data_IF_998024285946
#
_entry.id   IF_998024285946
#
_cell.length_a   1.000
_cell.length_b   1.000
_cell.length_c   1.000
_cell.angle_alpha   90.00
_cell.angle_beta   90.00
_cell.angle_gamma   90.00
#
_symmetry.space_group_name_H-M   'P 1'
#
loop_
_entity.id
_entity.type
_entity.pdbx_description
1 polymer ?
#
# COMPACT_ATOMS: atom_id res chain seq x y z
N UNK A 1 -14.38 -24.77 12.81
CA UNK A 1 -12.87 -25.00 11.79
C UNK A 1 -11.87 -25.65 13.22
N UNK A 2 -11.28 -26.69 12.78
CA UNK A 2 -10.58 -28.10 13.23
C UNK A 2 -9.37 -27.24 14.54
N UNK A 3 -8.60 -28.05 15.32
CA UNK A 3 -7.55 -27.50 16.24
C UNK A 3 -6.33 -27.71 15.55
N UNK A 4 -5.94 -27.64 14.23
CA UNK A 4 -4.93 -27.81 13.01
C UNK A 4 -4.13 -26.12 13.23
N UNK A 5 -2.47 -26.36 13.86
CA UNK A 5 -2.04 -25.49 13.14
C UNK A 5 -1.78 -25.09 11.64
N UNK A 6 -1.76 -24.10 11.44
CA UNK A 6 -1.84 -23.59 9.96
C UNK A 6 -0.26 -22.99 9.41
N UNK A 7 0.45 -23.06 8.96
CA UNK A 7 1.19 -23.30 7.84
C UNK A 7 1.86 -21.12 7.82
N UNK A 8 2.58 -20.98 8.97
CA UNK A 8 2.64 -19.35 9.17
C UNK A 8 3.52 -19.29 8.20
N UNK A 9 4.49 -19.58 7.19
CA UNK A 9 5.39 -19.19 6.46
C UNK A 9 5.05 -17.47 5.07
N UNK A 10 3.62 -17.55 5.42
CA UNK A 10 3.19 -16.54 4.19
C UNK A 10 3.35 -15.32 5.33
N UNK A 11 3.71 -15.03 6.02
CA UNK A 11 3.87 -13.99 6.72
C UNK A 11 4.75 -13.18 6.77
N UNK A 12 5.63 -14.27 6.48
CA UNK A 12 6.94 -13.68 5.77
C UNK A 12 7.59 -13.03 4.42
N UNK A 13 6.26 -12.90 3.73
CA UNK A 13 6.19 -12.79 2.68
C UNK A 13 4.92 -11.37 2.29
N UNK A 14 4.63 -11.31 3.27
CA UNK A 14 3.73 -9.76 3.63
C UNK A 14 4.62 -8.22 3.60
N UNK A 15 5.86 -8.53 4.46
CA UNK A 15 5.92 -7.20 4.60
C UNK A 15 7.54 -6.99 4.13
N UNK A 16 8.13 -5.74 3.59
CA UNK A 16 9.50 -5.56 2.68
C UNK A 16 9.78 -6.63 2.12
N UNK A 17 8.87 -7.45 1.15
CA UNK A 17 8.89 -7.95 0.40
C UNK A 17 8.65 -6.75 -1.00
N UNK A 18 9.74 -7.21 -2.03
CA UNK A 18 9.22 -6.90 -3.49
C UNK A 18 9.83 -8.13 -4.82
N UNK A 19 8.77 -8.38 -5.70
CA UNK A 19 9.07 -8.93 -6.85
C UNK A 19 9.93 -8.17 -7.91
N UNK A 20 11.54 -8.56 -8.01
CA UNK A 20 12.72 -7.64 -8.40
C UNK A 20 12.59 -8.36 -10.20
N UNK A 21 12.35 -7.80 -11.50
CA UNK A 21 12.27 -8.41 -12.70
C UNK A 21 13.53 -9.09 -12.98
N UNK A 22 13.24 -10.00 -13.98
CA UNK A 22 14.57 -10.90 -14.26
C UNK A 22 14.54 -10.78 -15.98
N UNK A 23 15.01 -11.07 -16.76
CA UNK A 23 15.10 -11.00 -18.25
C UNK A 23 14.41 -12.66 -18.59
N UNK A 24 14.47 -14.16 -17.69
CA UNK A 24 14.05 -14.75 -17.90
C UNK A 24 13.59 -15.20 -16.75
N UNK A 25 13.25 -14.94 -15.76
CA UNK A 25 12.89 -15.50 -14.40
C UNK A 25 12.80 -14.15 -13.32
N UNK A 26 11.82 -13.94 -12.97
CA UNK A 26 11.65 -12.75 -11.74
C UNK A 26 12.14 -13.36 -10.69
N UNK A 27 12.74 -12.54 -9.42
CA UNK A 27 12.97 -12.86 -8.41
C UNK A 27 12.18 -12.24 -6.97
N UNK A 28 11.91 -13.31 -6.15
CA UNK A 28 11.01 -12.89 -5.02
C UNK A 28 12.08 -12.20 -3.45
N UNK A 29 12.15 -11.07 -3.67
CA UNK A 29 13.05 -10.92 -2.69
C UNK A 29 13.06 -10.23 -1.25
N UNK A 30 13.34 -10.53 -0.53
CA UNK A 30 12.57 -10.39 1.14
C UNK A 30 14.18 -9.08 2.03
N UNK A 31 13.54 -7.95 1.98
CA UNK A 31 14.47 -7.16 2.40
C UNK A 31 14.60 -7.21 3.99
N UNK A 32 14.42 -7.80 4.38
CA UNK A 32 14.24 -8.19 6.20
C UNK A 32 13.41 -7.18 6.93
N UNK A 33 13.79 -6.93 8.11
CA UNK A 33 12.75 -5.67 8.72
C UNK A 33 12.85 -4.27 8.40
N UNK A 34 12.18 -3.89 7.61
CA UNK A 34 12.00 -2.30 6.99
C UNK A 34 11.46 -1.17 8.04
N UNK A 35 12.23 -0.19 8.20
CA UNK A 35 12.19 0.43 9.03
C UNK A 35 11.18 2.16 8.75
N UNK A 36 10.64 2.07 7.32
CA UNK A 36 10.05 2.74 6.51
C UNK A 36 9.15 2.44 5.46
N UNK A 37 8.16 2.73 5.21
CA UNK A 37 7.39 2.51 4.02
C UNK A 37 7.80 3.83 2.73
N UNK A 38 7.24 3.77 2.11
CA UNK A 38 6.83 5.01 0.66
C UNK A 38 5.72 4.85 0.26
N UNK A 39 5.42 6.24 0.53
CA UNK A 39 3.86 6.70 0.35
C UNK A 39 4.35 7.57 -1.11
N UNK A 40 3.32 7.36 -2.02
CA UNK A 40 2.94 7.85 -3.10
C UNK A 40 1.98 8.55 -3.10
N UNK A 41 2.33 9.98 -3.47
CA UNK A 41 1.37 11.20 -3.55
C UNK A 41 1.21 12.21 -4.81
N UNK A 42 0.38 12.09 -5.71
CA UNK A 42 0.51 13.10 -6.83
C UNK A 42 1.70 12.65 -8.17
N UNK A 43 1.87 11.34 -8.23
CA UNK A 43 3.39 10.80 -8.49
C UNK A 43 4.52 10.79 -7.82
N UNK A 44 4.54 11.62 -6.79
CA UNK A 44 5.76 11.58 -6.05
C UNK A 44 5.93 10.06 -4.61
N UNK A 45 7.29 9.83 -4.85
CA UNK A 45 7.42 8.69 -4.12
C UNK A 45 7.99 9.50 -2.81
N UNK A 46 7.73 9.09 -1.59
CA UNK A 46 8.18 9.89 -0.36
C UNK A 46 8.52 8.33 0.52
N UNK A 47 9.40 8.79 1.09
CA UNK A 47 10.25 7.51 2.47
C UNK A 47 9.87 8.53 3.22
N UNK A 48 9.04 7.64 4.09
CA UNK A 48 8.13 7.65 5.24
C UNK A 48 9.29 7.20 6.78
N UNK A 49 9.71 6.89 7.59
CA UNK A 49 10.51 6.33 8.41
C UNK A 49 9.11 6.37 9.71
N UNK A 50 9.35 5.20 10.11
CA UNK A 50 8.06 4.21 11.57
C UNK A 50 8.92 4.23 12.61
N UNK A 51 10.06 4.51 12.50
CA UNK A 51 10.65 4.66 13.76
C UNK A 51 11.93 5.80 13.86
N UNK A 52 12.45 6.29 15.33
CA UNK A 52 13.18 7.27 15.13
C UNK A 52 14.56 6.40 15.52
N UNK A 53 15.83 7.26 15.68
CA UNK A 53 17.40 6.57 15.59
C UNK A 53 17.19 5.47 16.72
N UNK A 54 16.79 6.09 17.63
CA UNK A 54 16.88 5.19 18.98
C UNK A 54 15.59 3.88 18.77
N UNK A 55 15.19 3.32 17.61
CA UNK A 55 14.19 2.53 17.59
C UNK A 55 12.92 2.68 17.95
N UNK A 56 12.28 3.76 18.46
CA UNK A 56 11.54 4.05 18.98
C UNK A 56 10.49 4.10 17.64
N UNK A 57 9.06 3.27 17.94
CA UNK A 57 8.08 3.54 16.98
C UNK A 57 7.18 5.33 17.27
N UNK A 58 7.10 5.27 16.22
CA UNK A 58 6.53 6.66 16.06
C UNK A 58 4.62 6.25 16.22
N UNK A 59 4.13 7.30 16.95
CA UNK A 59 2.99 7.60 17.87
C UNK A 59 1.87 7.87 16.43
N UNK A 60 0.70 7.92 16.72
CA UNK A 60 -0.06 7.90 15.43
C UNK A 60 -0.19 9.53 15.33
N UNK A 61 -0.02 10.66 16.52
CA UNK A 61 0.31 12.12 16.24
C UNK A 61 1.26 12.55 15.48
N UNK A 62 2.68 12.06 15.37
CA UNK A 62 3.81 11.77 15.49
C UNK A 62 3.62 11.22 13.28
N UNK A 63 2.90 10.66 13.87
CA UNK A 63 2.67 10.26 11.64
C UNK A 63 1.70 11.22 11.34
N UNK A 64 0.63 11.16 11.92
CA UNK A 64 -0.01 12.34 11.39
C UNK A 64 0.37 13.55 10.80
N UNK A 65 1.37 14.38 11.80
CA UNK A 65 2.04 15.15 11.15
C UNK A 65 3.21 15.15 10.13
N UNK A 66 3.53 14.12 9.80
CA UNK A 66 4.38 13.78 8.67
C UNK A 66 3.49 13.72 7.33
N UNK A 67 2.54 13.11 7.96
CA UNK A 67 1.53 12.97 6.29
C UNK A 67 0.39 14.16 6.13
N UNK A 68 0.35 14.89 6.64
CA UNK A 68 -0.32 16.42 6.85
C UNK A 68 1.06 17.40 6.29
N UNK A 69 2.20 17.52 6.39
CA UNK A 69 3.24 17.85 6.02
C UNK A 69 3.39 17.40 4.16
N UNK A 70 2.89 16.43 4.23
CA UNK A 70 3.02 15.35 2.65
C UNK A 70 1.85 16.49 1.73
N UNK A 71 0.66 16.06 2.44
CA UNK A 71 -0.46 16.41 1.82
C UNK A 71 -0.34 18.32 1.81
N UNK A 72 0.41 18.80 2.22
CA UNK A 72 0.62 20.24 2.15
C UNK A 72 1.93 20.70 1.08
N UNK A 73 2.31 19.44 0.54
CA UNK A 73 3.66 20.20 -0.18
C UNK A 73 2.79 19.92 -1.72
N UNK A 74 2.99 21.18 -2.55
CA UNK A 74 2.44 21.45 -3.94
C UNK A 74 3.57 20.63 -4.98
N UNK A 75 4.07 19.65 -4.63
CA UNK A 75 4.47 18.81 -5.59
C UNK A 75 4.18 17.89 -6.18
N UNK A 76 3.93 18.50 -7.52
CA UNK A 76 3.20 17.09 -8.29
C UNK A 76 4.32 17.02 -9.48
N UNK A 77 4.62 15.57 -9.79
CA UNK A 77 5.32 15.41 -10.71
C UNK A 77 4.59 15.03 -11.98
N UNK A 78 4.50 15.80 -13.07
CA UNK A 78 3.76 15.44 -14.69
C UNK A 78 4.02 15.13 -15.35
N UNK A 79 3.46 14.44 -16.50
CA UNK A 79 4.32 13.73 -17.95
C UNK A 79 4.56 12.51 -17.59
N UNK A 80 5.71 11.53 -18.06
CA UNK A 80 5.99 10.71 -17.99
C UNK A 80 6.94 10.34 -16.82
N UNK A 81 7.91 11.47 -16.29
CA UNK A 81 8.62 11.46 -14.90
C UNK A 81 7.44 10.83 -13.98
N UNK A 82 6.24 11.76 -13.86
CA UNK A 82 5.54 10.73 -12.82
C UNK A 82 4.19 9.62 -12.86
N UNK A 83 4.85 8.66 -13.89
CA UNK A 83 4.19 7.16 -14.29
C UNK A 83 5.73 6.24 -14.05
N UNK A 84 6.49 6.64 -13.47
CA UNK A 84 7.46 5.19 -13.04
C UNK A 84 6.91 4.29 -12.91
N UNK A 85 6.36 4.33 -11.54
CA UNK A 85 4.98 2.86 -10.64
C UNK A 85 4.52 2.53 -12.60
N UNK A 86 4.24 2.73 -13.47
CA UNK A 86 3.29 2.16 -14.49
C UNK A 86 4.43 1.07 -15.15
N UNK A 87 5.63 1.36 -14.82
CA UNK A 87 6.78 0.53 -15.18
C UNK A 87 6.71 -1.13 -14.79
N UNK A 88 6.28 -1.04 -13.38
CA UNK A 88 6.19 -2.16 -12.99
C UNK A 88 5.11 -3.48 -13.10
N UNK A 89 4.14 -2.24 -14.27
CA UNK A 89 2.85 -3.58 -14.83
C UNK A 89 3.56 -3.59 -16.28
N UNK A 90 4.09 -3.20 -16.87
CA UNK A 90 4.94 -3.81 -18.13
C UNK A 90 5.10 -5.22 -18.48
N UNK A 91 5.30 -5.36 -19.85
CA UNK A 91 6.11 -6.86 -19.68
C UNK A 91 7.54 -7.29 -18.98
N UNK A 92 7.62 -8.49 -17.86
CA UNK A 92 8.52 -9.17 -17.17
C UNK A 92 10.03 -8.41 -17.72
N UNK A 93 10.12 -8.79 -19.23
CA UNK A 93 11.51 -9.21 -19.41
C UNK A 93 11.89 -7.74 -19.95
N UNK A 94 10.66 -6.74 -20.51
CA UNK A 94 10.96 -5.39 -21.00
C UNK A 94 11.22 -4.46 -19.63
N UNK A 95 10.56 -4.86 -18.58
CA UNK A 95 10.63 -3.95 -17.10
C UNK A 95 12.03 -4.59 -16.72
N UNK A 96 12.32 -5.69 -16.89
CA UNK A 96 13.41 -6.04 -16.24
C UNK A 96 15.21 -5.02 -17.47
N UNK A 97 14.98 -5.27 -18.53
CA UNK A 97 15.97 -4.29 -19.70
C UNK A 97 15.94 -3.13 -18.88
N UNK A 98 14.34 -2.12 -18.52
CA UNK A 98 14.71 -0.99 -18.52
C UNK A 98 14.86 -0.92 -17.23
N UNK A 99 14.88 -1.35 -15.87
CA UNK A 99 15.19 -1.19 -14.86
C UNK A 99 16.63 -1.52 -14.57
N UNK A 100 17.34 -2.32 -15.43
CA UNK A 100 19.10 -2.45 -15.61
C UNK A 100 19.28 -1.42 -16.19
N UNK A 101 19.13 -0.72 -17.56
CA UNK A 101 19.48 0.43 -18.17
C UNK A 101 19.22 1.44 -17.77
N UNK A 102 17.70 2.03 -16.84
CA UNK A 102 17.63 3.73 -16.59
C UNK A 102 17.85 3.64 -14.87
N UNK A 103 17.93 2.21 -14.23
CA UNK A 103 17.72 2.71 -12.53
C UNK A 103 18.94 1.97 -12.44
N UNK A 104 19.40 0.93 -12.50
CA UNK A 104 20.27 0.26 -12.17
C UNK A 104 22.12 1.05 -12.44
N UNK A 105 22.10 1.40 -13.64
CA UNK A 105 23.22 1.97 -14.33
C UNK A 105 23.58 3.38 -13.69
N UNK A 106 22.28 3.80 -13.17
CA UNK A 106 22.60 5.90 -12.26
C UNK A 106 23.06 5.06 -11.01
N UNK A 107 23.52 5.63 -10.27
CA UNK A 107 23.90 5.06 -8.70
C UNK A 107 22.65 5.93 -8.01
N UNK A 108 22.23 7.41 -8.17
CA UNK A 108 21.38 7.55 -7.63
C UNK A 108 19.97 6.93 -7.74
N UNK A 109 19.63 6.31 -8.92
CA UNK A 109 18.34 6.18 -9.48
C UNK A 109 18.09 4.57 -8.88
N UNK A 110 19.32 3.92 -8.60
CA UNK A 110 19.65 2.35 -7.98
C UNK A 110 19.04 2.70 -6.72
N UNK A 111 19.94 3.73 -6.12
CA UNK A 111 19.49 3.74 -4.32
C UNK A 111 18.36 4.12 -3.79
N UNK A 112 17.65 5.14 -5.02
CA UNK A 112 15.92 5.34 -4.56
C UNK A 112 15.01 4.22 -5.13
N UNK A 113 15.50 3.17 -5.88
CA UNK A 113 15.11 1.94 -6.36
C UNK A 113 14.78 0.79 -5.07
N UNK A 114 16.30 1.05 -4.58
CA UNK A 114 16.26 0.37 -3.57
C UNK A 114 15.38 0.63 -2.19
N UNK A 115 15.37 2.26 -2.23
CA UNK A 115 14.27 2.42 -0.75
C UNK A 115 13.00 1.74 -1.14
N UNK A 116 12.62 2.11 -2.35
CA UNK A 116 11.14 1.61 -2.75
C UNK A 116 10.90 0.02 -2.45
N UNK A 117 11.97 -0.97 -3.32
CA UNK A 117 11.78 -1.93 -2.97
C UNK A 117 12.10 -2.54 -1.58
N UNK A 118 12.90 -2.12 -0.82
CA UNK A 118 13.17 -2.28 0.77
C UNK A 118 11.92 -1.83 1.87
N UNK A 119 11.10 -1.34 1.47
CA UNK A 119 9.98 -0.26 1.93
C UNK A 119 8.95 -1.94 2.91
N UNK A 120 8.63 -1.63 3.75
CA UNK A 120 7.74 -2.65 4.71
C UNK A 120 6.36 -2.95 3.73
N UNK A 121 5.93 -1.50 3.19
CA UNK A 121 4.78 -1.74 2.27
C UNK A 121 4.49 -0.10 1.66
N UNK A 122 3.90 -0.32 0.47
CA UNK A 122 3.65 1.04 -0.29
C UNK A 122 2.68 1.45 0.19
N UNK A 123 1.90 2.80 0.39
CA UNK A 123 1.18 3.32 0.50
C UNK A 123 0.90 4.39 -0.39
N UNK A 124 -0.56 4.35 -0.90
CA UNK A 124 -1.18 4.87 -1.88
C UNK A 124 -1.82 6.03 -1.08
N UNK A 125 -1.69 7.26 -1.39
CA UNK A 125 -2.76 8.65 -0.77
C UNK A 125 -3.51 9.13 -2.24
N UNK A 126 -4.36 8.12 -2.63
CA UNK A 126 -5.09 8.72 -3.88
C UNK A 126 -6.02 9.82 -3.73
N UNK A 127 -6.06 10.94 -4.63
CA UNK A 127 -7.22 11.86 -4.79
C UNK A 127 -8.27 11.43 -4.98
N UNK A 128 -8.90 10.52 -5.13
CA UNK A 128 -10.12 10.39 -5.95
C UNK A 128 -10.98 9.57 -4.76
N UNK A 129 -12.26 10.38 -4.56
CA UNK A 129 -13.77 9.81 -3.65
C UNK A 129 -14.45 8.61 -4.07
N UNK A 130 -14.47 7.42 -3.46
CA UNK A 130 -15.24 6.68 -3.26
C UNK A 130 -16.57 6.24 -2.65
N UNK A 131 -17.35 5.75 -3.54
CA UNK A 131 -18.47 5.86 -2.78
C UNK A 131 -19.10 7.15 -2.76
N UNK A 132 -19.22 8.71 -3.34
CA UNK A 132 -19.80 9.23 -3.59
C UNK A 132 -21.03 10.06 -3.74
N UNK A 133 -21.53 9.12 -4.92
CA UNK A 133 -22.98 8.73 -5.20
C UNK A 133 -24.33 7.86 -4.79
N UNK A 134 -24.90 8.36 -3.62
CA UNK A 134 -25.56 6.92 -3.55
C UNK A 134 -26.38 6.94 -4.60
N UNK A 135 -26.59 5.05 -4.99
CA UNK A 135 -27.56 4.77 -5.48
C UNK A 135 -27.03 4.23 -6.79
N UNK A 136 -25.77 4.82 -7.24
CA UNK A 136 -25.34 4.41 -8.92
C UNK A 136 -24.95 2.83 -8.44
N UNK A 137 -25.22 1.95 -9.18
CA UNK A 137 -25.02 0.39 -9.11
C UNK A 137 -23.71 -0.17 -9.35
N UNK A 138 -23.33 0.66 -10.46
CA UNK A 138 -21.36 0.79 -10.77
C UNK A 138 -20.23 1.24 -9.97
N UNK A 139 -20.99 1.82 -9.16
CA UNK A 139 -19.97 2.87 -7.54
C UNK A 139 -18.95 1.09 -7.23
N UNK A 140 -19.41 0.02 -6.95
CA UNK A 140 -18.63 -0.83 -6.20
C UNK A 140 -17.31 -1.52 -7.52
N UNK A 141 -17.68 -1.23 -8.71
CA UNK A 141 -17.34 -1.58 -10.44
C UNK A 141 -16.14 -0.61 -10.62
N UNK A 142 -16.55 0.66 -10.95
CA UNK A 142 -15.52 1.41 -10.33
C UNK A 142 -14.54 1.40 -9.59
N UNK A 143 -15.04 1.72 -7.72
CA UNK A 143 -14.04 1.11 -6.90
C UNK A 143 -13.11 0.03 -6.94
N UNK A 144 -13.80 -1.15 -7.56
CA UNK A 144 -12.35 -2.44 -7.33
C UNK A 144 -11.78 -2.31 -8.99
N UNK A 145 -12.03 -1.47 -10.22
CA UNK A 145 -11.32 -1.33 -11.08
C UNK A 145 -10.27 -0.47 -10.49
N UNK A 146 -10.56 0.83 -10.11
CA UNK A 146 -9.35 1.40 -9.39
C UNK A 146 -8.58 0.86 -8.76
N UNK A 147 -8.75 0.08 -7.64
CA UNK A 147 -7.95 -0.93 -7.05
C UNK A 147 -6.88 -1.29 -7.56
N UNK A 148 -7.83 -2.14 -8.45
CA UNK A 148 -6.95 -3.00 -9.46
C UNK A 148 -6.20 -2.77 -9.96
N UNK A 149 -6.50 -1.54 -10.73
CA UNK A 149 -5.54 -0.98 -12.01
C UNK A 149 -4.92 0.08 -11.35
N UNK A 150 -5.14 1.08 -10.65
CA UNK A 150 -5.01 2.51 -10.20
C UNK A 150 -5.11 3.50 -11.44
N UNK A 151 -4.29 4.42 -11.46
CA UNK A 151 -4.53 4.81 -12.85
C UNK A 151 -2.99 5.44 -13.21
N UNK A 152 -2.06 4.72 -12.79
CA UNK A 152 -0.76 3.78 -13.38
C UNK A 152 0.49 4.97 -12.92
N UNK A 153 0.28 5.91 -12.04
CA UNK A 153 0.42 6.90 -11.75
C UNK A 153 1.73 5.93 -9.86
N UNK A 154 0.50 5.86 -9.36
CA UNK A 154 0.06 5.39 -8.19
C UNK A 154 0.20 3.86 -7.71
N UNK A 155 0.74 2.89 -8.15
CA UNK A 155 0.47 1.61 -7.82
C UNK A 155 2.15 0.67 -8.16
N UNK A 156 2.86 0.62 -7.27
CA UNK A 156 3.93 -0.37 -7.17
C UNK A 156 3.59 -2.08 -7.49
N UNK A 157 3.35 -2.75 -8.60
CA UNK A 157 2.82 -4.01 -8.76
C UNK A 157 3.71 -5.14 -8.28
N UNK A 158 5.11 -4.64 -8.22
CA UNK A 158 6.05 -5.59 -7.80
C UNK A 158 6.16 -5.90 -6.34
N UNK A 159 5.36 -4.81 -5.32
CA UNK A 159 5.16 -5.20 -4.52
C UNK A 159 4.51 -6.19 -3.40
N UNK A 160 4.76 -6.81 -2.68
CA UNK A 160 4.03 -7.92 -2.21
C UNK A 160 2.73 -7.08 -1.49
N UNK A 161 2.71 -5.49 -0.75
CA UNK A 161 1.61 -5.16 -0.18
C UNK A 161 1.62 -3.77 -0.75
N UNK A 162 0.33 -2.82 -0.94
CA UNK A 162 0.18 -1.65 -1.52
C UNK A 162 -1.04 -1.71 -0.46
N UNK A 163 -1.24 -0.44 -0.15
CA UNK A 163 -2.47 0.29 0.84
C UNK A 163 -2.65 1.27 -0.11
N UNK A 164 -3.89 1.59 -0.10
CA UNK A 164 -4.95 2.81 -0.48
C UNK A 164 -5.77 3.23 -0.03
N UNK A 165 -5.52 4.49 0.39
CA UNK A 165 -6.32 5.28 0.93
C UNK A 165 -6.95 6.28 0.33
N UNK A 166 -8.21 6.49 0.07
CA UNK A 166 -9.19 7.65 -0.76
C UNK A 166 -8.78 8.75 -0.07
N UNK A 167 -9.73 10.05 -0.76
CA UNK A 167 -9.59 11.20 -0.19
C UNK A 167 -10.52 11.12 1.06
N UNK A 168 -11.66 10.57 0.68
CA UNK A 168 -12.76 10.39 2.03
C UNK A 168 -12.08 9.24 2.69
N UNK A 169 -11.19 8.58 2.90
CA UNK A 169 -11.08 7.76 3.97
C UNK A 169 -11.24 6.10 3.63
N UNK A 170 -11.61 5.82 2.36
CA UNK A 170 -12.00 4.98 2.44
C UNK A 170 -10.43 3.81 2.07
N UNK A 171 -10.09 2.83 2.52
CA UNK A 171 -8.96 2.14 2.56
C UNK A 171 -9.71 0.76 1.68
N UNK A 172 -8.35 0.57 0.66
CA UNK A 172 -7.56 -1.03 0.53
C UNK A 172 -6.84 -1.47 0.28
N UNK A 173 -6.79 -2.36 -0.01
CA UNK A 173 -5.24 -3.02 -0.41
C UNK A 173 -5.32 -4.02 -1.58
N UNK A 174 -4.01 -3.68 -2.69
CA UNK A 174 -3.52 -4.89 -3.37
C UNK A 174 -2.00 -5.29 -3.43
N UNK A 175 -2.46 -6.72 -3.61
CA UNK A 175 -1.21 -7.49 -3.16
C UNK A 175 -0.80 -8.62 -4.62
N UNK A 176 0.71 -8.57 -4.51
CA UNK A 176 0.81 -9.69 -5.56
C UNK A 176 0.57 -10.87 -5.20
N UNK A 177 -0.30 -11.82 -6.45
CA UNK A 177 -0.38 -12.71 -6.74
C UNK A 177 0.24 -13.94 -5.98
N UNK A 178 1.48 -13.68 -5.52
CA UNK A 178 2.35 -14.84 -4.93
C UNK A 178 1.66 -14.56 -3.34
N UNK A 179 1.92 -13.76 -2.82
CA UNK A 179 1.55 -13.65 -1.48
C UNK A 179 -0.18 -14.31 -0.93
N UNK A 180 -0.91 -13.99 -2.33
CA UNK A 180 -2.64 -14.26 -2.09
C UNK A 180 -2.31 -15.95 -2.44
N UNK A 181 -2.06 -16.22 -2.86
CA UNK A 181 -1.77 -17.98 -2.73
C UNK A 181 -1.18 -18.46 -1.32
N UNK A 182 -0.75 -17.82 -0.36
CA UNK A 182 -0.37 -18.06 0.91
C UNK A 182 -2.08 -17.71 1.62
N UNK A 183 -2.71 -16.63 1.66
CA UNK A 183 -3.45 -15.92 2.02
C UNK A 183 -5.16 -16.46 1.60
N UNK A 184 -5.12 -17.28 0.64
CA UNK A 184 -6.85 -17.34 -0.01
C UNK A 184 -6.88 -19.21 1.24
N UNK A 185 -5.71 -19.22 2.03
CA UNK A 185 -6.18 -20.26 2.81
C UNK A 185 -6.08 -20.14 4.27
N UNK A 186 -6.68 -18.66 4.53
CA UNK A 186 -7.80 -18.53 5.45
C UNK A 186 -7.68 -17.27 6.43
N UNK A 187 -7.19 -16.30 6.51
CA UNK A 187 -6.76 -15.25 7.58
C UNK A 187 -6.11 -14.01 6.72
N UNK A 188 -6.88 -12.69 6.67
CA UNK A 188 -7.04 -11.52 6.99
C UNK A 188 -7.67 -10.51 6.76
N UNK A 189 -8.67 -10.51 7.30
CA UNK A 189 -9.66 -9.24 7.08
C UNK A 189 -10.16 -8.70 8.26
N UNK A 190 -10.19 -9.23 9.55
CA UNK A 190 -10.62 -8.80 11.10
C UNK A 190 -9.08 -7.42 11.34
N UNK A 191 -7.72 -7.13 11.03
CA UNK A 191 -6.84 -6.78 11.98
C UNK A 191 -6.77 -5.51 11.62
N UNK A 192 -6.89 -5.25 10.41
CA UNK A 192 -6.69 -3.77 9.67
C UNK A 192 -7.65 -2.65 10.04
N UNK A 193 -9.17 -3.62 10.13
CA UNK A 193 -10.25 -2.88 10.44
C UNK A 193 -9.94 -2.08 11.60
N UNK A 194 -9.19 -2.25 13.07
CA UNK A 194 -9.53 -1.75 14.17
C UNK A 194 -8.28 -1.61 14.26
N UNK A 195 -7.98 -0.12 14.56
CA UNK A 195 -9.23 0.85 15.20
C UNK A 195 -8.48 2.57 14.42
N UNK A 196 -10.05 2.48 14.03
CA UNK A 196 -10.56 4.11 13.56
C UNK A 196 -11.93 4.16 13.59
N UNK A 197 -12.46 3.70 14.64
CA UNK A 197 -14.06 3.66 14.97
C UNK A 197 -14.33 3.78 16.73
N UNK A 198 -13.67 4.43 17.22
CA UNK A 198 -14.71 4.77 18.75
C UNK A 198 -13.82 6.26 19.55
N UNK A 199 -14.97 7.11 18.87
CA UNK A 199 -14.74 8.66 19.59
C UNK A 199 -16.05 9.29 18.91
N UNK A 200 -17.11 8.81 18.98
CA UNK A 200 -18.46 9.62 18.85
C UNK A 200 -19.53 9.12 18.46
N UNK A 201 -20.37 8.39 19.92
CA UNK A 201 -21.26 8.64 20.40
C UNK A 201 -21.55 8.13 21.58
N UNK A 202 -21.63 9.29 22.44
CA UNK A 202 -22.16 8.13 24.01
C UNK A 202 -22.61 10.22 25.12
N UNK A 203 -23.65 10.32 24.39
CA UNK A 203 -24.66 11.70 25.18
C UNK A 203 -25.94 11.54 24.51
N UNK A 204 -26.69 10.85 25.32
CA UNK A 204 -28.33 11.30 25.53
C UNK A 204 -29.30 9.99 25.31
N UNK A 205 -30.43 9.78 25.91
CA UNK A 205 -31.07 9.28 25.43
C UNK A 205 -31.56 7.19 26.54
N UNK A 206 -31.56 7.42 27.43
CA UNK A 206 -32.46 6.47 28.14
C UNK A 206 -33.75 5.99 27.83
N UNK A 207 -34.19 4.77 27.01
CA UNK A 207 -35.61 4.81 27.28
C UNK A 207 -35.57 2.80 27.60
N UNK A 208 -36.43 2.63 28.53
CA UNK A 208 -37.17 1.39 28.95
C UNK A 208 -37.68 0.48 28.21
N UNK A 209 -37.49 -0.29 27.62
CA UNK A 209 -39.25 -1.72 28.04
C UNK A 209 -38.27 -3.17 27.66
N UNK A 210 -37.91 -4.01 28.69
CA UNK A 210 -38.80 -4.80 28.98
C UNK A 210 -39.34 -5.65 28.01
N UNK A 211 -38.93 -6.97 27.85
CA UNK A 211 -39.07 -8.28 26.94
C UNK A 211 -40.79 -8.72 27.59
N UNK A 212 -41.22 -9.00 27.33
CA UNK A 212 -42.32 -10.23 27.17
C UNK A 212 -42.10 -11.33 26.13
#
# INVERSE_FOLDING_TARGET
>A
LGSGLLCSSHYDKLYSVCRVPGEEMDQLVNYGISKHVVAIHNGCFYKVMLCDENNRMYGIEELTKIYAEIFSRKAKVEGSAGKVAALTATRREEWARNREKFFLQNPTNAATLREIESAAFILTLDDAEYFNEPGDPDTMSHFLKNMLTGNGKNRWADKSLNYVVGRNSRVSFTSAAFVIWGFAKHLFLPRVYMPCSWHSTELGGTASSSID
#
